data_IF_408164026818
#
_entry.id   IF_408164026818
#
_cell.length_a   1.000
_cell.length_b   1.000
_cell.length_c   1.000
_cell.angle_alpha   90.00
_cell.angle_beta   90.00
_cell.angle_gamma   90.00
#
_symmetry.space_group_name_H-M   'P 1'
#
loop_
_entity.id
_entity.type
_entity.pdbx_description
1 polymer ?
#
# COMPACT_ATOMS: atom_id res chain seq x y z
N UNK A 1 -16.62 55.43 -4.11
CA UNK A 1 -16.61 54.99 -2.63
C UNK A 1 -16.52 53.49 -2.98
N UNK A 2 -15.27 52.87 -2.63
CA UNK A 2 -14.87 51.49 -3.07
C UNK A 2 -15.59 50.95 -1.97
N UNK A 3 -16.41 49.74 -2.03
CA UNK A 3 -16.54 48.63 -1.11
C UNK A 3 -15.66 47.70 -1.63
N UNK A 4 -14.73 47.21 -1.21
CA UNK A 4 -13.94 45.90 -1.25
C UNK A 4 -14.85 45.02 -0.88
N UNK A 5 -14.75 43.73 -1.86
CA UNK A 5 -15.54 42.57 -1.30
C UNK A 5 -14.14 41.64 -1.30
N UNK A 6 -14.57 40.69 -0.13
CA UNK A 6 -13.43 39.99 1.00
C UNK A 6 -12.86 39.41 -0.20
N UNK A 7 -11.20 39.58 -0.02
CA UNK A 7 -10.60 38.70 -0.54
C UNK A 7 -10.59 37.00 -1.00
N UNK A 8 -10.39 36.65 -2.14
CA UNK A 8 -10.54 35.48 -2.41
C UNK A 8 -9.58 34.47 -1.95
N UNK A 9 -10.18 33.27 -1.01
CA UNK A 9 -10.10 32.46 0.27
C UNK A 9 -8.84 31.58 -1.19
N UNK A 10 -7.40 31.49 -1.07
CA UNK A 10 -6.21 30.41 -1.37
C UNK A 10 -7.39 29.42 -1.76
N UNK A 11 -7.79 28.74 -2.49
CA UNK A 11 -8.30 27.62 -2.62
C UNK A 11 -7.06 26.67 -3.35
N UNK A 12 -5.97 26.01 -2.68
CA UNK A 12 -4.57 24.91 -2.79
C UNK A 12 -5.28 24.27 -3.92
N UNK A 13 -4.82 24.10 -4.60
CA UNK A 13 -5.12 22.77 -5.50
C UNK A 13 -5.11 21.26 -5.55
N UNK A 14 -6.38 21.01 -5.38
CA UNK A 14 -6.91 19.78 -4.51
C UNK A 14 -7.11 18.92 -5.71
N UNK A 15 -6.55 17.38 -6.00
CA UNK A 15 -7.53 16.64 -6.80
C UNK A 15 -8.15 15.65 -5.98
N UNK A 16 -8.99 15.17 -7.00
CA UNK A 16 -9.76 14.52 -6.16
C UNK A 16 -9.78 13.27 -7.14
N UNK A 17 -9.33 11.69 -5.79
CA UNK A 17 -8.82 10.45 -6.70
C UNK A 17 -10.50 9.94 -6.94
N UNK A 18 -10.45 9.19 -7.70
CA UNK A 18 -11.56 8.47 -8.19
C UNK A 18 -10.96 6.60 -7.17
N UNK A 19 -11.23 6.00 -6.55
CA UNK A 19 -10.80 4.96 -5.98
C UNK A 19 -11.76 3.99 -6.18
N UNK A 20 -11.78 2.72 -6.49
CA UNK A 20 -12.66 1.59 -5.94
C UNK A 20 -12.59 0.79 -5.20
N UNK A 21 -13.87 1.41 -4.49
CA UNK A 21 -14.16 1.16 -2.90
C UNK A 21 -14.36 2.22 -1.83
N UNK A 22 -14.18 2.18 -0.49
CA UNK A 22 -14.07 2.83 0.56
C UNK A 22 -12.86 3.30 0.61
N UNK A 23 -12.29 4.41 0.20
CA UNK A 23 -10.99 4.72 0.87
C UNK A 23 -10.95 5.00 2.56
N UNK A 24 -10.27 4.27 3.33
CA UNK A 24 -9.23 4.51 4.68
C UNK A 24 -9.08 6.20 5.02
N UNK A 25 -8.61 6.57 3.72
CA UNK A 25 -7.85 7.89 4.02
C UNK A 25 -8.92 8.91 3.44
N UNK A 26 -8.68 9.77 4.85
CA UNK A 26 -8.76 11.50 4.49
C UNK A 26 -8.96 12.31 3.06
N UNK A 27 -7.31 12.34 3.41
CA UNK A 27 -5.95 13.20 2.23
C UNK A 27 -5.00 12.53 2.53
N UNK A 28 -3.93 12.79 1.37
CA UNK A 28 -2.76 12.86 1.50
C UNK A 28 -2.22 14.25 1.19
N UNK A 29 -1.41 14.70 1.83
CA UNK A 29 -1.25 16.28 1.43
C UNK A 29 0.42 16.74 1.55
N UNK A 30 0.86 17.49 0.69
CA UNK A 30 1.98 18.10 0.51
C UNK A 30 2.35 19.21 0.76
N UNK A 31 3.06 19.63 1.92
CA UNK A 31 3.18 20.75 2.59
C UNK A 31 4.71 21.42 2.35
N UNK A 32 5.10 22.66 2.64
CA UNK A 32 6.29 22.98 2.59
C UNK A 32 6.81 23.96 3.41
N UNK A 33 8.31 24.34 4.06
CA UNK A 33 8.04 25.91 4.47
C UNK A 33 8.33 26.66 4.07
N UNK A 34 7.80 28.08 3.83
CA UNK A 34 8.26 28.97 3.41
C UNK A 34 8.34 30.16 4.33
N UNK A 35 9.40 30.74 3.94
CA UNK A 35 10.76 31.74 4.78
C UNK A 35 10.35 32.75 5.72
N UNK A 36 8.74 33.36 4.61
CA UNK A 36 8.15 34.92 4.65
C UNK A 36 6.79 34.04 5.96
N UNK A 37 6.07 33.21 5.14
CA UNK A 37 4.65 33.55 5.73
C UNK A 37 4.87 31.63 6.33
N UNK A 38 5.60 30.76 6.87
CA UNK A 38 6.06 29.65 7.33
C UNK A 38 5.09 28.42 6.94
N UNK A 39 4.59 27.41 7.75
CA UNK A 39 4.13 26.27 7.05
C UNK A 39 3.12 26.43 5.78
N UNK A 40 3.27 25.89 5.04
CA UNK A 40 2.07 26.53 3.89
C UNK A 40 1.54 24.45 3.25
N UNK A 41 0.67 24.29 2.70
CA UNK A 41 0.09 23.34 2.51
C UNK A 41 0.09 23.44 0.10
N UNK A 42 1.35 22.82 -0.27
CA UNK A 42 0.47 22.73 -1.68
C UNK A 42 0.12 22.30 -2.25
N UNK A 43 0.03 21.04 -2.24
CA UNK A 43 -0.89 20.16 -2.91
C UNK A 43 -2.40 19.03 -2.10
N UNK A 44 -2.93 18.64 -2.04
CA UNK A 44 -3.82 17.97 -1.70
C UNK A 44 -4.43 16.88 -2.19
N UNK A 45 -4.22 15.40 -2.23
CA UNK A 45 -5.04 14.52 -2.79
C UNK A 45 -5.98 14.15 -1.96
N UNK A 46 -7.57 13.50 -2.61
CA UNK A 46 -8.02 13.36 -1.35
C UNK A 46 -9.53 12.21 -2.32
N UNK A 47 -9.43 11.35 -2.05
CA UNK A 47 -10.54 10.67 -2.41
C UNK A 47 -12.36 11.12 -2.59
N UNK A 48 -12.14 10.64 -3.38
CA UNK A 48 -13.38 11.34 -3.96
C UNK A 48 -14.57 9.82 -3.40
N UNK A 49 -15.15 10.29 -2.50
CA UNK A 49 -15.86 9.41 -1.22
C UNK A 49 -17.27 10.47 -0.97
N UNK A 50 -18.18 10.17 -1.36
CA UNK A 50 -19.79 10.92 -1.05
C UNK A 50 -20.26 10.76 0.08
N UNK A 51 -19.07 9.67 1.34
CA UNK A 51 -20.08 9.47 2.99
C UNK A 51 -18.57 9.68 3.97
N UNK A 52 -17.51 10.28 3.53
CA UNK A 52 -16.44 10.53 4.35
C UNK A 52 -16.42 11.86 4.67
N UNK A 53 -16.08 12.71 6.04
CA UNK A 53 -16.52 13.34 6.73
C UNK A 53 -15.30 14.57 6.37
N UNK A 54 -15.64 15.16 4.98
CA UNK A 54 -13.97 15.85 4.45
C UNK A 54 -13.67 17.17 5.32
N UNK A 55 -12.48 16.85 5.35
CA UNK A 55 -11.17 17.61 6.12
C UNK A 55 -11.88 19.65 5.55
N UNK A 56 -11.99 20.23 6.13
CA UNK A 56 -12.01 21.70 6.19
C UNK A 56 -10.76 21.80 5.68
N UNK A 57 -10.90 23.04 4.89
CA UNK A 57 -9.48 23.53 4.61
C UNK A 57 -8.86 23.86 5.46
N UNK A 58 -9.45 24.57 6.64
CA UNK A 58 -8.92 25.19 8.02
C UNK A 58 -7.71 24.28 8.55
N UNK A 59 -9.04 22.48 8.97
CA UNK A 59 -8.22 21.71 9.42
C UNK A 59 -6.99 21.01 9.15
N UNK A 60 -7.05 20.77 7.48
CA UNK A 60 -5.52 20.88 6.54
C UNK A 60 -4.38 21.55 6.89
N UNK A 61 -4.64 23.09 6.52
CA UNK A 61 -3.79 24.07 6.93
C UNK A 61 -3.36 23.96 8.61
N UNK A 62 -3.94 23.42 9.94
CA UNK A 62 -3.83 23.42 10.56
C UNK A 62 -2.72 22.02 11.11
N UNK A 63 -3.43 21.11 10.31
CA UNK A 63 -2.47 19.83 10.40
C UNK A 63 -1.36 20.34 10.03
N UNK A 64 -0.86 21.00 8.71
CA UNK A 64 0.60 21.27 8.25
C UNK A 64 1.08 22.31 9.31
N UNK A 65 0.72 22.81 9.92
CA UNK A 65 1.26 24.12 10.30
C UNK A 65 2.06 22.90 11.70
N UNK A 66 0.83 22.08 12.34
CA UNK A 66 1.56 21.53 13.81
C UNK A 66 2.75 20.56 13.24
N UNK A 67 3.11 19.83 11.88
CA UNK A 67 3.71 18.93 11.25
C UNK A 67 4.97 19.79 11.25
N UNK A 68 5.16 20.62 10.72
CA UNK A 68 6.13 21.97 10.10
C UNK A 68 6.59 22.65 11.22
N UNK A 69 5.84 22.51 12.03
CA UNK A 69 6.67 23.93 13.55
C UNK A 69 6.90 22.69 14.15
N UNK A 70 7.18 21.36 14.08
CA UNK A 70 7.69 20.56 14.84
C UNK A 70 6.85 20.03 16.38
N UNK A 71 5.75 20.78 16.73
CA UNK A 71 4.25 20.62 17.15
C UNK A 71 3.48 19.08 17.20
N UNK A 72 4.66 17.91 16.88
CA UNK A 72 3.97 16.96 17.10
C UNK A 72 2.76 16.20 18.78
N UNK A 73 1.92 16.76 18.50
CA UNK A 73 0.36 15.83 18.96
C UNK A 73 0.32 16.34 20.53
N UNK A 74 0.94 17.84 20.82
CA UNK A 74 0.55 18.03 22.04
C UNK A 74 -0.73 18.66 22.79
N UNK A 75 -1.44 18.96 21.74
CA UNK A 75 -2.76 19.22 21.80
C UNK A 75 -4.00 19.37 20.87
N UNK A 76 -4.74 17.96 20.11
CA UNK A 76 -6.14 18.42 19.77
C UNK A 76 -7.04 17.60 20.36
N UNK A 77 -7.68 18.42 21.06
CA UNK A 77 -9.04 18.07 21.53
C UNK A 77 -9.22 16.52 20.97
N UNK A 78 -10.25 15.87 21.86
CA UNK A 78 -10.55 14.56 21.59
C UNK A 78 -12.03 14.55 20.57
N UNK A 79 -11.21 14.74 18.69
CA UNK A 79 -12.72 14.47 18.12
C UNK A 79 -12.11 14.87 16.76
N UNK A 80 -10.77 15.94 16.74
CA UNK A 80 -10.20 16.11 15.39
C UNK A 80 -9.37 15.01 15.09
N UNK A 81 -9.24 14.75 13.48
CA UNK A 81 -8.61 14.35 12.57
C UNK A 81 -7.10 14.16 12.56
N UNK A 82 -6.23 13.09 13.04
CA UNK A 82 -5.40 13.20 13.74
C UNK A 82 -4.34 12.88 12.65
N UNK A 83 -3.05 13.45 11.83
CA UNK A 83 -2.36 12.86 10.76
C UNK A 83 -1.54 12.12 11.38
N UNK A 84 -1.50 10.31 11.14
CA UNK A 84 -0.90 9.63 11.47
C UNK A 84 0.09 9.51 11.10
N UNK A 85 0.76 9.36 9.70
CA UNK A 85 2.08 9.27 9.46
C UNK A 85 2.46 10.70 8.55
N UNK A 86 3.49 11.93 9.13
CA UNK A 86 3.85 12.65 8.60
C UNK A 86 5.47 12.51 8.27
N UNK A 87 6.33 12.33 7.04
CA UNK A 87 7.45 12.44 6.78
C UNK A 87 7.99 13.70 6.47
N UNK A 88 8.82 13.97 7.10
CA UNK A 88 9.63 15.66 7.00
C UNK A 88 10.85 15.30 6.08
N UNK A 89 11.75 16.04 5.42
CA UNK A 89 12.26 15.97 4.39
C UNK A 89 13.04 17.45 4.04
N UNK A 90 14.28 17.39 3.71
CA UNK A 90 14.66 18.49 2.26
C UNK A 90 14.26 18.44 1.27
N UNK A 91 14.08 19.59 0.67
CA UNK A 91 13.67 19.90 -0.85
C UNK A 91 14.18 20.62 -1.61
N UNK A 92 14.31 20.65 -2.98
CA UNK A 92 14.77 22.36 -3.51
C UNK A 92 13.60 22.28 -3.85
N UNK A 93 12.17 23.24 -4.21
CA UNK A 93 11.39 23.96 -4.32
C UNK A 93 11.39 25.44 -5.13
N UNK A 94 11.79 25.80 -6.53
CA UNK A 94 12.14 26.38 -7.42
C UNK A 94 13.10 26.80 -7.04
N UNK A 95 14.18 26.13 -6.50
CA UNK A 95 15.65 27.06 -6.38
C UNK A 95 16.25 27.11 -4.86
N UNK A 96 15.10 27.38 -4.28
CA UNK A 96 15.42 27.39 -2.59
C UNK A 96 14.93 26.21 -1.98
N UNK A 97 16.10 25.53 -0.96
CA UNK A 97 16.30 25.01 -0.02
C UNK A 97 15.06 25.16 1.00
N UNK A 98 14.39 24.33 0.90
CA UNK A 98 12.90 24.04 1.80
C UNK A 98 12.81 23.04 2.38
N UNK A 99 12.33 23.22 3.75
CA UNK A 99 11.93 21.81 4.66
C UNK A 99 10.09 21.35 3.99
N UNK A 100 9.95 20.22 3.37
CA UNK A 100 8.66 19.51 3.08
C UNK A 100 8.41 18.88 4.50
N UNK A 101 7.15 18.80 4.15
CA UNK A 101 6.20 17.15 4.41
C UNK A 101 5.06 16.79 3.64
N UNK A 102 5.17 15.48 3.51
CA UNK A 102 4.59 14.89 2.84
C UNK A 102 3.66 13.65 4.20
N UNK A 103 2.23 14.14 4.06
CA UNK A 103 1.56 13.49 5.22
C UNK A 103 0.41 12.64 4.81
N UNK A 104 0.27 12.07 5.80
CA UNK A 104 -1.19 10.75 5.07
C UNK A 104 -2.06 10.99 6.54
N UNK A 105 -2.99 11.37 5.45
CA UNK A 105 -4.12 11.62 7.02
C UNK A 105 -5.59 10.69 7.28
N UNK A 106 -5.38 10.08 8.01
CA UNK A 106 -6.65 9.19 8.50
C UNK A 106 -7.50 9.41 9.44
N UNK A 107 -8.63 8.79 9.51
CA UNK A 107 -9.62 9.28 10.85
C UNK A 107 -9.64 8.03 12.01
N UNK A 108 -9.22 9.10 13.19
CA UNK A 108 -8.86 7.83 14.46
C UNK A 108 -9.69 6.46 14.81
N UNK A 109 -10.85 6.23 13.94
CA UNK A 109 -12.02 5.62 13.93
C UNK A 109 -10.71 3.87 12.85
N UNK A 110 -10.06 4.10 12.36
CA UNK A 110 -9.33 3.12 11.19
C UNK A 110 -7.98 3.43 11.68
N UNK A 111 -7.51 3.85 12.74
CA UNK A 111 -6.33 3.76 13.18
C UNK A 111 -5.98 2.42 13.47
N UNK A 112 -6.53 1.25 14.10
CA UNK A 112 -6.57 0.24 14.60
C UNK A 112 -6.39 -1.25 13.27
N UNK A 113 -6.59 -0.34 12.07
CA UNK A 113 -6.55 -1.34 10.53
C UNK A 113 -5.30 -1.04 9.76
N UNK A 114 -4.96 0.72 10.35
CA UNK A 114 -4.04 1.01 9.62
C UNK A 114 -2.23 0.54 10.52
N UNK A 115 -2.61 0.38 11.59
CA UNK A 115 -1.26 -0.04 12.55
C UNK A 115 0.15 -1.00 12.05
N UNK A 116 -1.16 -2.85 11.73
CA UNK A 116 -0.37 -3.40 10.80
C UNK A 116 0.40 -3.33 9.57
N UNK A 117 0.01 -2.25 8.82
CA UNK A 117 0.29 -1.09 7.39
C UNK A 117 1.11 -0.65 7.70
N UNK A 118 1.28 -0.10 8.79
CA UNK A 118 2.24 1.16 9.03
C UNK A 118 3.39 1.26 8.30
N UNK A 119 3.98 -0.31 8.53
CA UNK A 119 5.72 0.08 8.12
C UNK A 119 5.57 -0.33 6.47
N UNK A 120 4.34 -0.72 5.77
CA UNK A 120 4.53 -0.49 4.38
C UNK A 120 4.14 0.71 3.83
N UNK A 121 3.41 1.40 4.60
CA UNK A 121 2.83 2.71 4.16
C UNK A 121 4.22 3.86 4.26
N UNK A 122 5.28 3.60 5.21
CA UNK A 122 6.16 4.15 5.62
C UNK A 122 7.28 3.97 4.60
N UNK A 123 7.79 2.97 4.68
CA UNK A 123 8.64 2.91 3.68
C UNK A 123 8.54 2.42 2.28
N UNK A 124 7.31 2.76 1.74
CA UNK A 124 6.71 3.21 0.19
C UNK A 124 6.94 5.05 0.23
N UNK A 125 6.30 5.37 1.44
CA UNK A 125 6.48 7.02 1.68
C UNK A 125 7.69 7.20 1.19
N UNK A 126 8.65 7.19 2.25
CA UNK A 126 10.35 7.28 2.21
C UNK A 126 10.93 7.08 0.65
N UNK A 127 10.24 6.09 -0.30
CA UNK A 127 11.15 5.62 -1.29
C UNK A 127 9.78 7.12 -2.43
N UNK A 128 8.71 7.46 -2.22
CA UNK A 128 8.43 8.16 -2.94
C UNK A 128 9.35 9.52 -2.60
N UNK A 129 9.47 10.17 -1.49
CA UNK A 129 10.09 11.25 -0.74
C UNK A 129 11.71 10.96 -1.51
N UNK A 130 12.33 9.81 -1.90
CA UNK A 130 13.92 9.91 -2.69
C UNK A 130 13.52 9.97 -3.58
N UNK A 131 12.45 9.95 -4.77
CA UNK A 131 12.20 9.84 -5.77
C UNK A 131 12.31 11.24 -6.23
N UNK A 132 10.70 11.89 -5.30
CA UNK A 132 10.46 13.19 -5.28
C UNK A 132 11.76 14.06 -4.88
N UNK A 133 12.70 13.77 -4.31
CA UNK A 133 13.76 14.89 -3.98
C UNK A 133 14.83 14.67 -5.12
N UNK A 134 15.22 13.47 -5.68
CA UNK A 134 15.92 13.23 -7.05
C UNK A 134 14.92 14.70 -8.19
N UNK A 135 13.85 14.52 -8.07
CA UNK A 135 13.13 15.33 -9.30
C UNK A 135 13.20 16.72 -8.61
N UNK A 136 12.89 16.88 -7.72
CA UNK A 136 13.28 18.81 -7.15
C UNK A 136 14.93 18.94 -7.45
N UNK A 137 15.48 18.17 -7.55
CA UNK A 137 17.10 18.80 -7.69
C UNK A 137 17.16 18.91 -9.10
N UNK A 138 16.11 17.81 -10.08
CA UNK A 138 16.51 18.51 -11.29
C UNK A 138 15.36 19.75 -11.76
N UNK A 139 14.99 20.21 -10.78
CA UNK A 139 14.26 21.17 -11.23
C UNK A 139 12.69 20.79 -12.03
N UNK A 140 12.35 19.35 -11.56
CA UNK A 140 11.26 19.23 -12.52
C UNK A 140 9.99 19.52 -11.22
N UNK A 141 8.04 19.44 -11.80
CA UNK A 141 7.40 19.39 -11.04
C UNK A 141 7.26 18.37 -10.10
N UNK A 142 7.87 18.55 -8.90
CA UNK A 142 7.23 17.23 -7.75
C UNK A 142 5.82 16.98 -7.65
N UNK A 143 4.68 17.47 -8.08
CA UNK A 143 3.16 17.34 -7.75
C UNK A 143 3.34 15.85 -8.71
N UNK A 144 3.51 16.17 -9.90
CA UNK A 144 3.21 14.64 -10.92
C UNK A 144 3.55 13.78 -10.33
N UNK A 145 4.95 13.78 -10.38
CA UNK A 145 5.62 12.31 -9.34
C UNK A 145 4.93 11.89 -8.21
N UNK A 146 4.75 13.25 -6.97
CA UNK A 146 3.71 12.38 -6.15
C UNK A 146 2.67 11.58 -6.64
N UNK A 147 1.97 12.63 -7.16
CA UNK A 147 0.47 11.95 -7.64
C UNK A 147 0.45 10.59 -8.19
N UNK A 148 2.15 10.52 -9.01
CA UNK A 148 1.90 9.09 -9.90
C UNK A 148 2.13 7.79 -8.58
N UNK A 149 2.21 8.36 -7.24
CA UNK A 149 3.05 6.98 -6.65
C UNK A 149 2.10 7.26 -5.23
N UNK A 150 1.66 8.81 -4.92
CA UNK A 150 0.48 8.73 -3.50
C UNK A 150 -1.14 8.13 -4.23
N UNK A 151 -1.43 7.83 -5.59
CA UNK A 151 -2.51 7.32 -5.59
C UNK A 151 -2.29 5.54 -5.72
N UNK A 152 -1.40 4.99 -6.50
CA UNK A 152 -1.38 3.95 -5.90
C UNK A 152 -0.92 3.42 -4.69
N UNK A 153 -0.66 3.84 -3.02
CA UNK A 153 -1.05 3.77 -2.15
C UNK A 153 -2.05 4.28 -1.26
N UNK A 154 -3.05 4.75 -1.67
CA UNK A 154 -4.38 5.23 -1.77
C UNK A 154 -5.31 3.66 -2.06
N UNK A 155 -4.74 3.32 -3.14
CA UNK A 155 -5.50 2.02 -3.87
C UNK A 155 -5.20 0.44 -3.08
N UNK A 156 -4.04 0.99 -2.85
CA UNK A 156 -3.13 -0.08 -1.80
C UNK A 156 -4.35 -0.41 -0.79
N UNK A 157 -4.64 0.78 0.52
CA UNK A 157 -4.99 1.02 1.55
C UNK A 157 -6.59 0.61 1.54
N UNK A 158 -7.20 1.00 0.35
CA UNK A 158 -8.67 1.03 -0.12
C UNK A 158 -8.81 -0.51 -0.47
N UNK A 159 -8.08 -1.45 -1.26
CA UNK A 159 -7.79 -3.26 -1.45
C UNK A 159 -7.45 -3.95 -0.09
N UNK A 160 -6.94 -3.26 1.19
CA UNK A 160 -6.06 -4.02 2.08
C UNK A 160 -7.63 -3.66 3.13
N UNK A 161 -8.58 -2.78 2.86
CA UNK A 161 -9.67 -2.40 3.79
C UNK A 161 -10.62 -3.63 3.25
N UNK A 162 -11.07 -4.17 1.92
CA UNK A 162 -12.08 -4.52 1.63
C UNK A 162 -11.16 -6.33 1.05
N UNK A 163 -10.25 -6.54 0.86
CA UNK A 163 -9.78 -7.98 0.63
C UNK A 163 -8.86 -8.54 1.47
N UNK A 164 -8.39 -7.81 2.61
CA UNK A 164 -7.45 -8.51 3.62
C UNK A 164 -7.62 -9.76 4.10
N UNK A 165 -6.96 -10.31 4.53
CA UNK A 165 -6.88 -11.90 5.09
C UNK A 165 -7.73 -11.18 6.49
N UNK A 166 -8.44 -12.50 7.33
CA UNK A 166 -9.05 -12.29 8.51
C UNK A 166 -8.14 -12.53 9.10
N UNK A 167 -8.12 -12.53 10.77
CA UNK A 167 -7.07 -12.65 11.67
C UNK A 167 -7.38 -14.19 12.11
N UNK A 168 -8.75 -14.74 12.03
CA UNK A 168 -9.39 -16.20 12.15
C UNK A 168 -9.89 -17.04 10.53
N UNK A 169 -9.19 -18.06 10.50
CA UNK A 169 -8.99 -18.57 9.65
C UNK A 169 -9.66 -20.02 9.88
N UNK A 170 -10.61 -20.20 9.49
CA UNK A 170 -11.29 -21.55 9.50
C UNK A 170 -10.75 -22.59 8.76
N UNK A 171 -9.96 -23.42 9.51
CA UNK A 171 -9.30 -24.47 8.59
C UNK A 171 -10.29 -25.73 7.83
N UNK A 172 -11.29 -25.32 8.17
CA UNK A 172 -12.54 -26.65 7.70
C UNK A 172 -12.64 -26.70 6.27
N UNK A 173 -12.63 -25.08 6.15
CA UNK A 173 -13.67 -24.78 5.10
C UNK A 173 -13.06 -23.39 4.16
N UNK A 174 -11.96 -22.59 4.98
CA UNK A 174 -11.38 -21.82 3.98
C UNK A 174 -9.96 -22.69 3.48
N UNK A 175 -9.49 -23.61 3.88
CA UNK A 175 -8.02 -23.48 3.60
C UNK A 175 -7.70 -25.37 2.50
N UNK A 176 -7.00 -25.58 1.80
CA UNK A 176 -7.06 -26.56 1.24
C UNK A 176 -6.58 -27.81 2.17
N UNK A 177 -6.85 -28.07 3.41
CA UNK A 177 -6.01 -28.84 4.20
C UNK A 177 -7.03 -29.79 4.64
N UNK A 178 -8.70 -29.76 4.38
CA UNK A 178 -9.54 -30.36 4.38
C UNK A 178 -10.52 -30.55 3.42
N UNK A 179 -9.58 -30.56 1.98
CA UNK A 179 -10.01 -30.74 0.62
C UNK A 179 -10.59 -32.16 0.96
N UNK A 180 -11.10 -32.99 0.50
CA UNK A 180 -10.82 -34.30 0.40
C UNK A 180 -10.67 -35.02 -0.93
N UNK A 181 -9.98 -34.27 -1.89
CA UNK A 181 -9.41 -34.60 -3.37
C UNK A 181 -7.69 -34.03 -3.18
N UNK A 182 -7.31 -34.44 -1.68
CA UNK A 182 -6.36 -34.28 -1.79
C UNK A 182 -5.14 -35.59 -2.13
N UNK A 183 -5.82 -36.71 -2.27
CA UNK A 183 -5.65 -37.65 -2.57
C UNK A 183 -4.76 -38.60 -4.03
N UNK A 184 -4.30 -37.28 -4.74
CA UNK A 184 -4.12 -37.16 -6.05
C UNK A 184 -1.92 -36.70 -5.50
N UNK A 185 -1.25 -37.69 -6.17
CA UNK A 185 -0.44 -37.60 -5.45
C UNK A 185 0.60 -36.23 -5.94
N UNK A 186 0.55 -35.62 -6.93
CA UNK A 186 0.86 -34.47 -7.60
C UNK A 186 0.20 -33.07 -6.65
N UNK A 187 -0.63 -33.58 -5.81
CA UNK A 187 -1.44 -32.20 -5.04
C UNK A 187 -0.56 -32.17 -3.88
N UNK A 188 -0.44 -33.40 -3.19
CA UNK A 188 0.09 -33.46 -1.67
C UNK A 188 1.46 -33.37 -1.64
N UNK A 189 2.41 -33.32 -3.30
CA UNK A 189 3.72 -32.55 -3.80
C UNK A 189 3.86 -31.29 -3.85
N UNK A 190 2.92 -30.63 -4.33
CA UNK A 190 2.50 -29.58 -4.65
C UNK A 190 2.48 -28.20 -3.21
N UNK A 191 1.73 -29.02 -2.32
CA UNK A 191 1.33 -28.57 -1.26
C UNK A 191 2.56 -28.51 -0.02
N UNK A 192 3.44 -29.60 -0.56
CA UNK A 192 4.50 -29.23 0.51
C UNK A 192 5.49 -28.55 0.21
N UNK A 193 5.91 -28.58 -0.53
CA UNK A 193 6.57 -27.57 -2.28
C UNK A 193 6.30 -25.82 -1.84
N UNK A 194 5.03 -25.94 -1.80
CA UNK A 194 4.66 -24.78 -1.71
C UNK A 194 4.25 -23.73 0.20
N UNK A 195 4.28 -25.02 0.82
CA UNK A 195 4.24 -24.54 2.56
C UNK A 195 5.67 -24.55 2.75
N UNK A 196 6.67 -25.25 2.39
CA UNK A 196 8.08 -25.53 2.47
C UNK A 196 8.78 -23.98 2.03
N UNK A 197 8.60 -23.94 0.81
CA UNK A 197 9.31 -22.51 0.25
C UNK A 197 8.46 -21.62 0.81
N UNK A 198 7.09 -21.36 1.00
CA UNK A 198 6.68 -20.05 2.17
C UNK A 198 7.70 -19.73 3.43
N UNK A 199 7.40 -20.93 4.03
CA UNK A 199 8.45 -20.70 5.62
C UNK A 199 10.04 -20.57 5.16
N UNK A 200 10.56 -21.12 4.23
CA UNK A 200 11.99 -21.03 3.24
C UNK A 200 12.17 -19.00 3.35
N UNK A 201 10.93 -18.56 2.88
CA UNK A 201 11.18 -16.99 2.54
C UNK A 201 10.61 -16.40 3.13
N UNK A 202 10.35 -16.49 4.65
CA UNK A 202 10.13 -15.95 5.95
C UNK A 202 8.06 -15.63 5.63
N UNK A 203 7.87 -16.04 5.26
CA UNK A 203 6.38 -16.08 4.71
C UNK A 203 5.96 -14.86 3.95
N UNK A 204 6.51 -14.73 2.87
CA UNK A 204 6.46 -14.02 1.60
C UNK A 204 5.93 -14.67 0.75
N UNK A 205 5.25 -14.49 0.01
CA UNK A 205 4.59 -15.35 -0.95
C UNK A 205 3.74 -14.58 -1.62
N UNK A 206 3.90 -15.82 -3.17
CA UNK A 206 2.45 -14.94 -3.93
C UNK A 206 1.95 -15.74 -4.79
N UNK A 207 0.33 -15.60 -4.55
CA UNK A 207 -0.55 -16.87 -5.48
C UNK A 207 -0.89 -16.52 -7.02
N UNK A 208 -0.53 -17.07 -7.88
CA UNK A 208 -0.58 -16.42 -9.27
C UNK A 208 -1.75 -17.57 -9.81
N UNK A 209 -3.08 -17.30 -10.35
CA UNK A 209 -3.75 -18.51 -11.01
C UNK A 209 -5.10 -17.95 -11.84
N UNK A 210 -5.98 -18.27 -12.78
CA UNK A 210 -6.87 -18.39 -13.16
C UNK A 210 -8.24 -18.43 -12.20
N UNK A 211 -8.17 -18.64 -11.46
CA UNK A 211 -9.23 -19.05 -10.41
C UNK A 211 -9.13 -18.53 -9.12
N UNK A 212 -10.29 -17.41 -8.87
CA UNK A 212 -10.37 -16.52 -7.54
C UNK A 212 -10.39 -17.64 -6.31
N UNK A 213 -11.44 -18.50 -6.37
CA UNK A 213 -11.58 -19.03 -4.73
C UNK A 213 -10.61 -19.83 -4.73
N UNK A 214 -9.79 -20.80 -5.74
CA UNK A 214 -8.65 -21.48 -5.64
C UNK A 214 -7.69 -20.56 -5.10
N UNK A 215 -6.89 -19.82 -5.86
CA UNK A 215 -6.15 -18.79 -5.12
C UNK A 215 -6.37 -18.83 -3.63
N UNK A 216 -7.72 -18.08 -3.49
CA UNK A 216 -8.41 -17.56 -1.97
C UNK A 216 -7.85 -18.64 -0.91
N UNK A 217 -8.11 -20.10 -1.55
CA UNK A 217 -7.88 -20.97 -0.56
C UNK A 217 -6.58 -20.98 -0.06
N UNK A 218 -5.43 -21.30 -1.52
CA UNK A 218 -4.04 -21.42 -1.12
C UNK A 218 -3.50 -20.44 -0.11
N UNK A 219 -4.08 -18.59 -0.12
CA UNK A 219 -3.69 -18.13 0.00
C UNK A 219 -3.54 -17.54 1.86
N UNK A 220 -5.39 -18.63 1.89
CA UNK A 220 -5.18 -18.83 3.36
C UNK A 220 -4.65 -19.73 4.04
N UNK A 221 -4.88 -20.67 3.30
CA UNK A 221 -3.66 -22.32 3.88
C UNK A 221 -2.36 -21.68 4.32
N UNK A 222 -1.27 -20.59 3.11
CA UNK A 222 -0.15 -19.88 3.73
C UNK A 222 -0.42 -19.33 5.22
N UNK A 223 -1.57 -18.29 4.84
CA UNK A 223 -1.55 -17.49 6.10
C UNK A 223 -1.60 -18.23 7.31
N UNK A 224 -2.05 -19.80 7.51
CA UNK A 224 -2.15 -20.33 8.61
C UNK A 224 -1.08 -20.39 9.15
N UNK A 225 0.47 -20.28 8.93
CA UNK A 225 2.04 -20.04 8.90
C UNK A 225 1.99 -18.81 9.73
N UNK A 226 1.34 -17.61 9.58
CA UNK A 226 1.76 -16.46 9.63
C UNK A 226 0.99 -15.93 11.28
N UNK A 227 1.20 -15.24 11.62
CA UNK A 227 0.89 -14.39 12.97
C UNK A 227 -0.58 -13.55 12.40
N UNK A 228 -1.52 -13.50 13.11
CA UNK A 228 -2.58 -12.68 13.36
C UNK A 228 -2.01 -11.05 12.79
N UNK A 229 -1.00 -10.32 13.00
CA UNK A 229 -0.68 -9.01 12.32
C UNK A 229 -0.56 -9.67 11.28
N UNK A 230 0.47 -10.59 11.07
CA UNK A 230 0.98 -10.48 9.61
C UNK A 230 0.09 -11.30 8.11
N UNK A 231 -1.41 -11.63 8.86
CA UNK A 231 -2.35 -11.94 8.63
C UNK A 231 -3.20 -10.42 7.66
N UNK A 232 -2.77 -9.68 8.75
CA UNK A 232 -3.72 -8.29 8.51
C UNK A 232 -2.61 -8.00 7.02
N UNK A 233 -1.77 -8.25 6.95
CA UNK A 233 -0.48 -7.54 6.00
C UNK A 233 -0.45 -8.47 4.97
N UNK A 234 -1.67 -9.22 4.50
CA UNK A 234 -1.61 -10.29 3.12
C UNK A 234 -3.05 -10.09 2.66
N UNK A 235 -3.27 -9.98 1.86
CA UNK A 235 -4.49 -9.59 0.47
C UNK A 235 -4.75 -10.96 -0.45
N UNK A 236 -6.25 -11.55 -0.16
CA UNK A 236 -6.74 -12.22 -1.30
C UNK A 236 -7.20 -11.04 -2.60
N UNK A 237 -7.13 -12.45 -3.36
CA UNK A 237 -7.76 -12.39 -4.67
C UNK A 237 -8.96 -11.69 -4.91
N UNK A 238 -9.00 -10.98 -5.90
CA UNK A 238 -10.42 -10.66 -6.16
C UNK A 238 -11.07 -11.01 -7.47
N UNK A 239 -12.54 -11.90 -7.66
CA UNK A 239 -13.06 -12.18 -8.58
C UNK A 239 -13.19 -11.62 -9.57
N UNK A 240 -13.67 -10.07 -9.62
CA UNK A 240 -13.82 -9.06 -10.96
C UNK A 240 -12.23 -8.43 -11.83
N UNK A 241 -11.52 -8.30 -11.05
CA UNK A 241 -10.48 -7.62 -11.72
C UNK A 241 -9.07 -8.02 -10.96
N UNK A 242 -7.90 -7.88 -11.71
CA UNK A 242 -6.32 -8.15 -11.33
C UNK A 242 -6.29 -7.11 -10.02
N UNK A 243 -5.78 -7.30 -8.78
CA UNK A 243 -4.76 -6.32 -8.15
C UNK A 243 -3.19 -6.26 -8.87
N UNK A 244 -2.54 -5.36 -9.23
CA UNK A 244 -1.25 -5.03 -8.95
C UNK A 244 -0.49 -5.52 -8.18
N UNK A 245 0.83 -6.34 -8.54
CA UNK A 245 1.89 -6.24 -7.42
C UNK A 245 2.38 -5.88 -6.81
N UNK A 246 2.26 -5.79 -5.09
CA UNK A 246 2.07 -4.70 -4.02
C UNK A 246 3.37 -5.24 -2.99
N UNK A 247 4.66 -4.32 -2.95
CA UNK A 247 6.09 -4.93 -2.34
C UNK A 247 5.42 -4.22 -1.22
N UNK A 248 6.05 -5.69 0.44
CA UNK A 248 6.02 -5.15 1.33
C UNK A 248 4.36 -5.67 2.03
N UNK A 249 3.60 -6.89 1.08
CA UNK A 249 3.04 -7.60 1.60
C UNK A 249 3.39 -8.97 2.23
N UNK A 250 3.05 -9.78 2.98
CA UNK A 250 3.00 -11.32 3.25
C UNK A 250 2.89 -12.07 2.03
N UNK A 251 1.47 -12.33 2.21
CA UNK A 251 0.97 -13.08 1.14
C UNK A 251 -0.12 -12.11 -0.13
N UNK A 252 0.09 -12.28 -0.84
CA UNK A 252 -0.68 -12.45 -1.99
C UNK A 252 -1.12 -12.93 -3.12
N UNK A 253 -2.93 -12.73 -3.43
CA UNK A 253 -3.46 -13.19 -4.14
C UNK A 253 -3.70 -12.47 -5.79
N UNK A 254 -2.91 -13.29 -6.59
CA UNK A 254 -3.17 -12.23 -7.77
C UNK A 254 -3.94 -13.25 -9.27
N UNK A 255 -4.32 -12.48 -9.79
CA UNK A 255 -5.50 -13.21 -11.19
C UNK A 255 -4.33 -13.20 -12.66
N UNK A 256 -4.22 -13.88 -13.15
CA UNK A 256 -3.67 -14.10 -14.21
C UNK A 256 -4.47 -13.35 -15.35
N UNK A 257 -3.87 -12.55 -16.27
CA UNK A 257 -4.93 -11.74 -17.31
C UNK A 257 -5.56 -12.71 -18.50
N UNK A 258 -6.14 -12.04 -19.46
CA UNK A 258 -6.78 -13.20 -20.53
C UNK A 258 -6.30 -13.62 -21.18
N UNK A 259 -4.63 -13.26 -21.09
CA UNK A 259 -3.77 -14.02 -22.02
C UNK A 259 -2.81 -14.73 -21.64
N UNK A 260 -3.44 -15.35 -20.08
CA UNK A 260 -2.73 -16.17 -19.45
C UNK A 260 -1.50 -15.62 -18.47
N UNK A 261 -1.14 -14.79 -18.66
CA UNK A 261 -0.02 -14.07 -18.39
C UNK A 261 0.01 -13.31 -16.75
N UNK A 262 1.19 -12.69 -16.21
CA UNK A 262 1.04 -11.84 -15.45
C UNK A 262 2.11 -10.68 -15.24
N UNK A 263 2.23 -9.67 -14.96
CA UNK A 263 3.22 -9.04 -15.16
C UNK A 263 4.09 -8.58 -13.15
N UNK A 264 5.14 -9.02 -12.76
CA UNK A 264 5.54 -8.41 -11.88
C UNK A 264 6.43 -7.20 -12.52
N UNK A 265 6.37 -6.81 -12.04
CA UNK A 265 7.41 -5.21 -12.34
C UNK A 265 8.42 -5.84 -11.54
N UNK A 266 9.67 -5.50 -12.54
CA UNK A 266 10.79 -5.35 -11.69
C UNK A 266 11.05 -4.45 -12.08
N UNK A 267 11.12 -3.33 -11.35
CA UNK A 267 12.19 -2.11 -11.18
C UNK A 267 13.40 -2.37 -10.40
N UNK A 268 14.39 -1.72 -11.24
CA UNK A 268 15.77 -1.61 -10.65
C UNK A 268 15.48 -0.80 -8.85
N UNK A 269 16.39 -1.48 -8.30
CA UNK A 269 15.97 -0.70 -7.04
C UNK A 269 14.87 -0.88 -6.06
N UNK A 270 14.05 -1.87 -5.88
CA UNK A 270 12.95 -2.15 -5.39
C UNK A 270 13.32 -3.56 -4.70
N UNK A 271 13.72 -3.65 -3.79
CA UNK A 271 14.11 -4.82 -3.07
C UNK A 271 13.00 -4.96 -2.20
N UNK A 272 11.74 -5.81 -2.52
CA UNK A 272 11.28 -6.31 -1.11
C UNK A 272 12.18 -6.52 0.20
N UNK A 273 11.54 -6.62 1.25
CA UNK A 273 11.99 -6.54 2.52
C UNK A 273 12.28 -7.93 3.11
N UNK A 274 11.60 -9.15 2.09
CA UNK A 274 12.04 -10.58 2.50
C UNK A 274 12.10 -10.77 0.99
N UNK A 275 12.61 -11.95 0.56
CA UNK A 275 12.43 -12.87 -0.42
C UNK A 275 11.40 -13.09 -0.27
N UNK A 276 10.65 -13.65 -1.41
CA UNK A 276 9.05 -13.80 -2.14
C UNK A 276 9.08 -15.02 -3.63
N UNK A 277 8.60 -15.89 -2.97
CA UNK A 277 7.95 -17.05 -3.96
C UNK A 277 7.38 -16.82 -4.44
N UNK A 278 7.23 -17.25 -5.83
CA UNK A 278 6.01 -17.77 -7.10
C UNK A 278 5.33 -18.65 -7.24
N UNK A 279 3.94 -18.92 -6.48
CA UNK A 279 3.31 -20.43 -6.75
C UNK A 279 2.30 -19.70 -8.42
N UNK A 280 2.55 -20.04 -9.03
CA UNK A 280 1.54 -20.44 -11.02
C UNK A 280 0.71 -21.61 -11.04
N UNK A 281 -0.91 -21.21 -10.71
CA UNK A 281 -1.98 -22.25 -11.15
C UNK A 281 -2.06 -22.72 -12.41
N UNK A 282 -1.25 -24.18 -12.79
CA UNK A 282 -1.39 -24.60 -13.74
C UNK A 282 -0.81 -26.18 -13.47
N UNK A 283 -2.23 -26.98 -13.73
CA UNK A 283 -2.44 -28.01 -13.22
C UNK A 283 -1.28 -29.53 -14.91
N UNK A 284 -0.73 -28.54 -15.68
CA UNK A 284 0.00 -29.35 -16.50
C UNK A 284 1.38 -29.26 -15.81
N UNK A 285 2.45 -30.70 -15.68
CA UNK A 285 4.03 -30.89 -15.71
C UNK A 285 5.13 -29.85 -15.72
N UNK A 286 4.68 -28.40 -15.70
CA UNK A 286 5.72 -27.49 -15.55
C UNK A 286 5.14 -26.32 -14.55
N UNK A 287 4.62 -26.88 -13.00
CA UNK A 287 4.96 -25.79 -11.89
C UNK A 287 6.26 -25.54 -12.08
N UNK A 288 6.65 -24.12 -12.71
CA UNK A 288 7.89 -23.02 -12.35
C UNK A 288 7.72 -22.39 -11.04
N UNK A 289 8.63 -22.92 -10.40
CA UNK A 289 8.94 -22.19 -8.93
C UNK A 289 10.24 -21.49 -9.31
N UNK A 290 9.13 -20.03 -9.69
CA UNK A 290 10.52 -18.70 -10.14
C UNK A 290 11.18 -18.70 -9.19
N UNK A 291 12.15 -18.14 -8.29
CA UNK A 291 12.22 -17.56 -7.43
C UNK A 291 13.28 -16.43 -8.32
N UNK A 292 13.27 -15.04 -7.82
CA UNK A 292 13.42 -13.96 -8.37
C UNK A 292 15.02 -13.87 -7.75
N UNK A 293 15.79 -13.37 -9.25
CA UNK A 293 17.11 -13.32 -9.33
C UNK A 293 17.93 -12.42 -8.22
N UNK A 294 18.55 -13.42 -7.25
CA UNK A 294 19.13 -12.65 -6.16
C UNK A 294 19.28 -13.33 -5.07
N UNK A 295 18.71 -14.93 -4.58
CA UNK A 295 18.98 -15.57 -4.00
C UNK A 295 19.06 -17.10 -4.48
N UNK A 296 19.68 -17.96 -3.93
CA UNK A 296 20.26 -19.30 -3.93
C UNK A 296 19.31 -20.54 -4.52
N UNK A 297 19.46 -20.96 -5.08
CA UNK A 297 18.59 -22.19 -5.65
C UNK A 297 18.73 -23.28 -4.94
N UNK A 298 17.55 -23.93 -4.64
CA UNK A 298 17.07 -25.53 -4.76
C UNK A 298 16.86 -26.01 -5.71
N UNK A 299 17.58 -26.33 -6.20
CA UNK A 299 17.67 -27.42 -6.95
C UNK A 299 17.81 -28.72 -6.43
N UNK A 300 16.44 -29.51 -6.50
CA UNK A 300 16.76 -31.14 -6.28
C UNK A 300 17.15 -31.65 -7.58
N UNK A 301 18.09 -31.93 -7.91
CA UNK A 301 17.92 -33.27 -9.24
C UNK A 301 17.12 -34.08 -8.69
N UNK A 302 16.31 -34.99 -9.69
CA UNK A 302 16.16 -36.17 -10.33
C UNK A 302 15.49 -35.97 -11.32
#
# INVERSE_FOLDING_TARGET
MSSGGPLSLLRWPKRRVALEGECPLLAATFAYWDNILGPRVHHIWAPKCDHLVFLSDGEVTFLANHTLNGEILRSAECGAASSIVSLIFDGELKGDKNTCALSVILPQTELAFYLPLHNICVERLKHVIRKGRIWMQKGYNIISVLSLEIIPIMELLASMKTHSVPEDIDVNKDTVLNDDDIGDSCHEDFLHKAISSHLQTCGCSIVVGSNPEKINKIVRTLCLFLTPTERRCSRLCRAEASFRYDTGLFVQGLLKDSTGSFVLPFPPGQMPPCHEVHFSEGFSRDCKLQCVPGGTCCSLEH
#
